data_IF_698657460912
#
_entry.id   IF_698657460912
#
_cell.length_a   1.000
_cell.length_b   1.000
_cell.length_c   1.000
_cell.angle_alpha   90.00
_cell.angle_beta   90.00
_cell.angle_gamma   90.00
#
_symmetry.space_group_name_H-M   'P 1'
#
loop_
_entity.id
_entity.type
_entity.pdbx_description
1 polymer ?
#
# COMPACT_ATOMS: atom_id res chain seq x y z
N UNK A 1 -4.99 11.58 -10.68
CA UNK A 1 -4.29 12.20 -10.75
C UNK A 1 -3.66 12.67 -12.18
N UNK A 2 -3.55 13.74 -12.68
CA UNK A 2 -3.40 13.49 -13.98
C UNK A 2 -1.75 13.58 -14.46
N UNK A 3 -2.06 12.64 -15.18
CA UNK A 3 -0.71 11.58 -15.99
C UNK A 3 0.50 12.43 -15.59
N UNK A 4 1.53 12.18 -15.29
CA UNK A 4 2.89 12.20 -14.75
C UNK A 4 3.55 13.02 -16.08
N UNK A 5 3.54 14.05 -16.59
CA UNK A 5 4.10 14.11 -17.78
C UNK A 5 5.79 14.16 -17.83
N UNK A 6 6.51 13.53 -18.43
CA UNK A 6 7.77 13.51 -18.74
C UNK A 6 8.27 14.38 -19.30
N UNK A 7 8.63 15.52 -18.81
CA UNK A 7 8.97 16.61 -18.59
C UNK A 7 11.03 16.56 -18.55
N UNK A 8 11.56 16.41 -19.48
CA UNK A 8 13.00 16.27 -19.53
C UNK A 8 13.75 16.94 -18.39
N UNK A 9 13.85 16.68 -17.24
CA UNK A 9 14.60 17.10 -16.02
C UNK A 9 16.00 17.07 -16.54
N UNK A 10 16.26 18.42 -16.12
CA UNK A 10 17.58 18.46 -16.80
C UNK A 10 18.31 18.24 -15.56
N UNK A 11 19.48 18.07 -15.04
CA UNK A 11 20.48 17.17 -14.03
C UNK A 11 20.75 18.25 -13.12
N UNK A 12 20.28 19.47 -13.27
CA UNK A 12 20.70 20.56 -12.31
C UNK A 12 19.29 20.33 -10.69
N UNK A 13 18.14 20.63 -11.10
CA UNK A 13 16.99 19.80 -10.12
C UNK A 13 17.49 18.85 -9.63
N UNK A 14 17.62 17.26 -9.69
CA UNK A 14 18.29 16.78 -9.49
C UNK A 14 19.25 16.40 -8.47
N UNK A 15 20.17 17.29 -8.98
CA UNK A 15 21.37 17.81 -8.00
C UNK A 15 21.60 18.64 -6.61
N UNK A 16 20.24 19.76 -7.12
CA UNK A 16 19.89 20.30 -5.70
C UNK A 16 18.54 19.60 -4.89
N UNK A 17 17.86 18.47 -5.58
CA UNK A 17 17.18 17.81 -4.56
C UNK A 17 18.31 16.50 -3.51
N UNK A 18 19.05 16.17 -4.35
CA UNK A 18 20.00 15.05 -3.69
C UNK A 18 20.49 16.16 -2.32
N UNK A 19 20.98 17.31 -2.51
CA UNK A 19 21.35 17.79 -1.57
C UNK A 19 20.64 18.74 -0.57
N UNK A 20 19.82 18.92 -0.44
CA UNK A 20 18.60 19.12 0.37
C UNK A 20 17.70 17.83 0.96
N UNK A 21 17.79 16.91 0.05
CA UNK A 21 17.38 15.82 0.60
C UNK A 21 18.41 14.86 1.59
N UNK A 22 19.44 15.14 1.47
CA UNK A 22 20.60 14.86 1.70
C UNK A 22 21.15 15.55 3.04
N UNK A 23 20.83 16.98 3.55
CA UNK A 23 20.85 17.78 4.40
C UNK A 23 19.40 17.23 5.70
N UNK A 24 18.56 17.21 5.10
CA UNK A 24 17.21 17.26 5.88
C UNK A 24 17.00 15.76 6.55
N UNK A 25 17.68 14.57 5.94
CA UNK A 25 17.51 13.12 6.70
C UNK A 25 18.99 12.94 7.37
N UNK A 26 19.81 13.98 7.64
CA UNK A 26 21.10 13.01 8.71
C UNK A 26 20.39 14.07 9.73
N UNK A 27 19.33 14.38 9.93
CA UNK A 27 18.55 14.50 11.38
C UNK A 27 18.03 13.30 12.19
N UNK A 28 19.49 14.37 13.53
CA UNK A 28 19.54 13.27 14.66
C UNK A 28 20.40 11.97 14.68
N UNK A 29 20.61 11.70 15.63
CA UNK A 29 21.82 10.61 15.80
C UNK A 29 21.54 9.05 14.64
N UNK A 30 20.93 8.44 14.88
CA UNK A 30 20.26 7.16 13.73
C UNK A 30 20.39 7.56 12.44
N UNK A 31 19.82 9.04 11.90
CA UNK A 31 19.38 9.64 10.49
C UNK A 31 18.13 9.16 10.74
N UNK A 32 17.41 9.52 9.44
CA UNK A 32 15.70 9.49 8.97
C UNK A 32 15.71 8.97 7.84
N UNK A 33 14.70 7.66 7.47
CA UNK A 33 14.01 7.44 6.72
C UNK A 33 12.59 7.73 6.38
N UNK A 34 12.52 7.35 5.04
CA UNK A 34 11.03 7.48 4.47
C UNK A 34 10.64 6.39 3.76
N UNK A 35 9.17 5.69 4.21
CA UNK A 35 8.91 4.71 3.56
C UNK A 35 7.45 5.18 2.44
N UNK A 36 7.86 4.71 1.62
CA UNK A 36 7.04 4.52 0.68
C UNK A 36 5.75 3.98 -0.07
N UNK A 37 4.67 4.47 0.29
CA UNK A 37 3.27 3.08 -0.12
C UNK A 37 2.47 3.40 -1.16
N UNK A 38 2.92 1.97 -1.95
CA UNK A 38 1.84 1.91 -2.86
C UNK A 38 0.92 0.77 -2.80
N UNK A 39 -0.12 0.92 -3.90
CA UNK A 39 -0.62 -0.43 -3.52
C UNK A 39 -1.12 -1.56 -5.22
N UNK A 40 -0.87 -0.55 -6.12
CA UNK A 40 -1.45 -1.14 -7.45
C UNK A 40 -0.39 -0.30 -8.41
N UNK A 41 -0.05 -1.17 -9.39
CA UNK A 41 0.79 -1.38 -10.86
C UNK A 41 0.10 -1.37 -12.12
N UNK A 42 -0.68 -0.36 -12.48
CA UNK A 42 -1.31 -1.02 -13.63
C UNK A 42 -0.83 -0.65 -15.30
N UNK A 43 -1.53 -1.74 -16.09
CA UNK A 43 -0.61 -1.58 -17.13
C UNK A 43 -0.61 -0.13 -17.93
N UNK A 44 -1.83 0.37 -17.68
CA UNK A 44 -1.99 1.70 -18.55
C UNK A 44 -3.12 2.25 -17.73
N UNK A 45 -2.91 3.68 -17.62
CA UNK A 45 -4.09 4.87 -17.00
C UNK A 45 -5.39 4.36 -16.84
N UNK A 46 -5.89 4.50 -15.50
CA UNK A 46 -7.21 4.19 -15.08
C UNK A 46 -8.10 5.32 -14.66
N UNK A 47 -8.77 5.91 -15.45
CA UNK A 47 -9.74 6.67 -14.96
C UNK A 47 -10.57 6.58 -13.47
N UNK A 48 -10.55 5.84 -13.35
CA UNK A 48 -11.55 5.30 -12.03
C UNK A 48 -10.31 4.94 -10.77
N UNK A 49 -9.21 5.21 -10.93
CA UNK A 49 -8.09 4.94 -10.50
C UNK A 49 -6.58 5.27 -10.70
N UNK A 50 -7.24 6.97 -10.68
CA UNK A 50 -6.02 8.05 -11.23
C UNK A 50 -4.80 8.09 -10.00
N UNK A 51 -4.99 7.58 -9.03
CA UNK A 51 -3.74 7.42 -7.95
C UNK A 51 -2.55 6.30 -7.77
N UNK A 52 -3.24 5.65 -8.41
CA UNK A 52 -2.20 4.36 -8.79
C UNK A 52 -1.57 4.56 -9.58
N UNK A 53 -0.44 4.36 -10.14
CA UNK A 53 0.36 4.77 -11.40
C UNK A 53 0.05 3.79 -12.47
N UNK A 54 0.30 3.57 -14.08
CA UNK A 54 0.34 2.88 -14.71
C UNK A 54 2.34 2.52 -14.40
N UNK A 55 2.23 1.30 -15.43
CA UNK A 55 3.53 0.92 -15.75
C UNK A 55 4.65 1.47 -16.18
N UNK A 56 4.64 2.52 -17.10
CA UNK A 56 5.14 3.39 -17.45
C UNK A 56 5.47 4.52 -16.88
N UNK A 57 4.51 4.94 -15.57
CA UNK A 57 4.86 6.29 -14.65
C UNK A 57 5.69 5.17 -13.76
N UNK A 58 5.18 4.24 -13.36
CA UNK A 58 5.85 3.69 -12.40
C UNK A 58 7.40 3.40 -12.33
N UNK A 59 7.59 3.09 -13.82
CA UNK A 59 8.71 2.68 -14.36
C UNK A 59 9.52 3.96 -13.90
N UNK A 60 9.44 5.38 -14.69
CA UNK A 60 9.84 6.45 -14.58
C UNK A 60 9.80 7.04 -13.07
N UNK A 61 8.73 7.10 -12.46
CA UNK A 61 8.90 7.20 -10.86
C UNK A 61 10.22 6.46 -9.96
N UNK A 62 10.56 5.38 -10.15
CA UNK A 62 11.43 4.13 -9.51
C UNK A 62 12.65 4.91 -10.40
N UNK A 63 13.06 5.12 -11.54
CA UNK A 63 14.27 5.55 -11.91
C UNK A 63 14.47 6.92 -11.70
N UNK A 64 13.80 7.87 -11.21
CA UNK A 64 13.64 9.08 -10.64
C UNK A 64 14.10 9.04 -8.99
N UNK A 65 12.99 8.12 -8.52
CA UNK A 65 13.55 7.52 -6.83
C UNK A 65 15.22 7.40 -6.52
N UNK A 66 15.23 6.23 -7.68
CA UNK A 66 16.90 5.84 -7.63
C UNK A 66 18.17 6.52 -7.62
N UNK A 67 17.44 7.49 -8.71
CA UNK A 67 18.89 8.82 -8.83
C UNK A 67 18.97 9.64 -7.87
N UNK A 68 17.73 9.59 -6.89
CA UNK A 68 17.49 11.17 -6.24
C UNK A 68 18.44 10.34 -4.57
N UNK A 69 17.55 9.44 -4.37
CA UNK A 69 17.54 8.25 -3.05
C UNK A 69 18.26 7.48 -3.13
N UNK A 70 18.84 6.87 -2.22
CA UNK A 70 19.21 5.75 -1.42
C UNK A 70 18.20 4.93 -1.12
N UNK A 71 17.41 3.50 -2.17
CA UNK A 71 16.48 2.97 -1.87
C UNK A 71 17.07 1.55 -1.01
N UNK A 72 16.46 1.29 -0.29
CA UNK A 72 17.06 -0.12 0.60
C UNK A 72 15.82 -0.76 0.97
N UNK A 73 15.91 -2.27 0.98
CA UNK A 73 14.67 -3.00 1.55
C UNK A 73 14.29 -2.30 3.04
N UNK A 74 13.23 -2.07 3.26
CA UNK A 74 12.75 -1.98 4.90
C UNK A 74 13.58 -2.83 6.16
N UNK A 75 13.93 -3.98 5.86
CA UNK A 75 14.71 -4.62 7.28
C UNK A 75 15.81 -3.95 7.23
N UNK A 76 16.71 -3.72 6.27
CA UNK A 76 17.63 -3.60 6.15
C UNK A 76 17.99 -2.00 6.39
N UNK A 77 16.96 -1.14 5.98
CA UNK A 77 17.40 0.49 6.70
C UNK A 77 16.87 -0.10 8.17
N UNK A 78 16.11 -0.54 8.49
CA UNK A 78 16.01 -1.24 9.99
C UNK A 78 17.17 -1.11 10.64
N UNK A 79 17.58 -1.86 10.02
CA UNK A 79 18.60 -2.59 10.90
C UNK A 79 19.99 -1.45 10.92
N UNK A 80 20.25 -1.08 9.85
CA UNK A 80 21.49 -0.03 9.71
C UNK A 80 21.48 0.76 10.80
N UNK A 81 19.85 1.36 10.76
CA UNK A 81 18.95 2.25 11.71
C UNK A 81 19.77 2.34 12.74
N UNK A 82 19.74 1.23 13.37
CA UNK A 82 19.87 0.51 14.93
C UNK A 82 20.74 0.43 15.26
N UNK A 83 22.33 0.62 14.31
CA UNK A 83 23.57 0.31 14.72
C UNK A 83 24.14 1.59 14.25
N UNK A 84 23.29 3.05 13.75
CA UNK A 84 23.72 4.37 13.42
C UNK A 84 24.13 4.53 12.03
N UNK A 85 24.09 3.39 11.35
CA UNK A 85 24.52 3.33 9.98
C UNK A 85 23.83 3.77 8.77
N UNK A 86 22.81 4.20 8.91
CA UNK A 86 21.46 4.44 8.02
C UNK A 86 22.23 5.34 6.98
N UNK A 87 22.46 5.05 5.66
CA UNK A 87 22.95 6.44 4.77
C UNK A 87 21.53 7.42 4.59
N UNK A 88 22.51 8.43 3.92
CA UNK A 88 21.37 9.50 3.93
C UNK A 88 20.31 9.36 2.76
N UNK A 89 19.31 10.25 2.58
CA UNK A 89 18.31 10.16 1.60
C UNK A 89 17.61 8.38 1.47
N UNK A 90 17.66 7.84 2.93
CA UNK A 90 17.10 6.02 2.54
C UNK A 90 15.72 6.49 2.53
N UNK A 91 15.16 5.73 1.23
CA UNK A 91 13.87 5.73 1.05
C UNK A 91 13.73 4.52 1.03
N UNK A 92 12.89 3.78 1.54
CA UNK A 92 11.95 2.06 1.61
C UNK A 92 10.57 2.16 0.08
N UNK A 93 10.84 1.50 -0.28
CA UNK A 93 9.37 1.08 -1.38
C UNK A 93 8.34 -0.15 -0.47
N UNK A 94 6.82 0.12 -0.34
CA UNK A 94 6.18 -0.62 0.10
C UNK A 94 4.69 -0.75 -0.82
N UNK A 95 4.80 -1.63 -1.06
CA UNK A 95 3.19 -2.34 -1.44
C UNK A 95 2.44 -3.00 -0.72
N UNK A 96 1.11 -2.35 -0.53
CA UNK A 96 -0.24 -3.41 0.57
C UNK A 96 -0.84 -3.93 -0.38
N UNK A 97 -1.93 -4.36 0.17
CA UNK A 97 -3.01 -5.71 -0.42
C UNK A 97 -2.44 -6.78 -0.86
N UNK A 98 -1.79 -7.03 -1.71
CA UNK A 98 -1.06 -8.38 -2.71
C UNK A 98 -1.90 -8.48 -3.58
N UNK A 99 -2.19 -7.64 -4.43
CA UNK A 99 -2.38 -7.55 -5.98
C UNK A 99 -1.91 -7.89 -7.14
N UNK A 100 -2.52 -9.22 -7.69
CA UNK A 100 -1.68 -9.68 -8.80
C UNK A 100 -0.26 -9.26 -9.71
N UNK A 101 -1.03 -7.65 -9.92
CA UNK A 101 0.09 -6.64 -10.59
C UNK A 101 1.51 -6.53 -9.82
N UNK A 102 1.19 -6.75 -9.09
CA UNK A 102 3.06 -6.53 -7.83
C UNK A 102 3.64 -7.77 -8.37
N UNK A 103 3.11 -8.83 -8.99
CA UNK A 103 4.50 -10.06 -8.89
C UNK A 103 4.32 -10.15 -11.07
N UNK A 104 3.21 -9.03 -11.42
CA UNK A 104 3.50 -8.90 -13.14
C UNK A 104 3.92 -8.12 -13.41
N UNK A 105 3.65 -6.53 -12.84
CA UNK A 105 4.15 -5.46 -13.26
C UNK A 105 5.01 -4.92 -12.36
N UNK A 106 4.72 -4.34 -11.22
CA UNK A 106 5.77 -4.10 -10.13
C UNK A 106 7.38 -4.44 -10.17
N UNK A 107 6.96 -6.04 -9.90
CA UNK A 107 8.12 -7.18 -9.84
C UNK A 107 9.26 -6.68 -10.97
N UNK A 108 8.52 -6.79 -12.19
CA UNK A 108 10.31 -6.60 -13.44
C UNK A 108 10.31 -5.24 -13.51
N UNK A 109 10.03 -4.93 -13.30
CA UNK A 109 10.51 -3.01 -12.99
C UNK A 109 11.33 -3.11 -11.83
N UNK A 110 10.82 -3.40 -11.01
CA UNK A 110 12.43 -3.28 -9.90
C UNK A 110 13.41 -4.29 -10.04
N UNK A 111 13.33 -5.17 -10.28
CA UNK A 111 14.07 -6.23 -10.89
C UNK A 111 15.04 -5.42 -11.87
N UNK A 112 14.55 -5.22 -12.90
CA UNK A 112 14.90 -4.72 -14.16
C UNK A 112 16.06 -3.90 -13.26
N UNK A 113 15.98 -2.60 -12.25
CA UNK A 113 16.68 -1.23 -11.62
C UNK A 113 17.62 -2.08 -10.31
N UNK A 114 17.78 -3.20 -10.30
CA UNK A 114 18.20 -3.68 -8.96
C UNK A 114 17.86 -3.59 -7.48
N UNK A 115 16.56 -2.96 -7.63
CA UNK A 115 15.50 -2.50 -6.81
C UNK A 115 14.76 -3.73 -5.71
N UNK A 116 14.88 -3.36 -4.27
CA UNK A 116 13.69 -4.61 -3.60
C UNK A 116 12.90 -3.59 -2.50
N UNK A 117 11.95 -4.19 -2.83
CA UNK A 117 10.45 -3.55 -2.32
C UNK A 117 9.92 -4.81 -0.80
N UNK A 118 9.19 -4.44 -0.34
CA UNK A 118 8.44 -4.76 0.97
C UNK A 118 7.05 -4.98 -0.03
N UNK A 119 6.33 -6.14 0.46
CA UNK A 119 5.12 -6.76 -0.23
C UNK A 119 4.22 -6.72 1.13
N UNK A 120 3.31 -6.29 1.56
CA UNK A 120 2.23 -6.66 2.39
C UNK A 120 0.92 -6.97 2.10
N UNK A 121 0.80 -8.83 1.86
CA UNK A 121 -0.30 -9.38 1.56
C UNK A 121 -1.47 -9.86 2.70
N UNK A 122 -2.34 -9.41 2.06
CA UNK A 122 -4.07 -9.33 2.36
C UNK A 122 -3.86 -10.95 1.87
N UNK A 123 -4.14 -12.40 2.95
CA UNK A 123 -3.66 -13.57 2.70
C UNK A 123 -5.38 -14.64 2.53
N UNK A 124 -6.32 -13.75 2.50
CA UNK A 124 -7.74 -14.50 2.42
C UNK A 124 -7.90 -14.08 1.23
N UNK A 125 -7.32 -13.49 0.45
CA UNK A 125 -7.92 -12.67 -0.93
C UNK A 125 -6.56 -13.69 -1.87
N UNK A 126 -5.86 -14.37 -1.77
CA UNK A 126 -5.16 -14.59 -2.30
C UNK A 126 -5.64 -15.89 -3.67
N UNK A 127 -5.58 -16.26 -4.65
CA UNK A 127 -6.09 -17.68 -5.55
C UNK A 127 -7.52 -17.44 -5.95
N UNK A 128 -8.06 -16.00 -6.13
CA UNK A 128 -8.78 -15.98 -6.68
C UNK A 128 -10.01 -15.14 -5.87
N UNK A 129 -9.61 -14.52 -4.61
CA UNK A 129 -10.44 -14.05 -3.80
C UNK A 129 -10.24 -12.30 -4.36
N UNK A 130 -11.06 -11.49 -4.12
CA UNK A 130 -11.48 -10.15 -4.53
C UNK A 130 -11.72 -9.43 -2.72
N UNK A 131 -11.19 -8.20 -2.65
CA UNK A 131 -11.66 -7.30 -1.87
C UNK A 131 -13.23 -6.73 -1.58
N UNK A 132 -13.67 -6.17 -1.18
CA UNK A 132 -15.35 -5.63 -1.02
C UNK A 132 -14.86 -4.23 -1.95
N UNK A 133 -13.91 -3.67 -1.53
CA UNK A 133 -13.54 -2.32 -2.09
C UNK A 133 -13.50 -2.66 -4.08
N UNK A 134 -12.72 -3.44 -4.39
CA UNK A 134 -12.04 -3.81 -5.56
C UNK A 134 -14.17 -4.87 -6.08
N UNK A 135 -14.58 -5.46 -5.55
CA UNK A 135 -15.99 -5.99 -5.89
C UNK A 135 -16.91 -4.72 -6.44
N UNK A 136 -16.65 -3.32 -5.57
CA UNK A 136 -17.73 -2.49 -6.12
C UNK A 136 -17.12 -1.32 -7.27
N UNK A 137 -15.71 -1.18 -7.22
CA UNK A 137 -14.79 -0.99 -8.10
C UNK A 137 -14.87 -1.76 -9.50
N UNK A 138 -15.04 -2.86 -9.64
CA UNK A 138 -15.09 -3.74 -10.93
C UNK A 138 -16.95 -3.72 -11.20
N UNK A 139 -17.40 -4.08 -10.62
CA UNK A 139 -19.14 -3.41 -10.74
C UNK A 139 -19.39 -2.19 -11.16
N UNK A 140 -18.80 -0.81 -10.68
CA UNK A 140 -18.57 0.30 -11.45
C UNK A 140 -18.26 0.34 -12.62
N UNK A 141 -17.23 -0.66 -12.81
CA UNK A 141 -16.08 -0.29 -14.01
C UNK A 141 -16.76 -1.19 -15.19
N UNK A 142 -17.71 -2.32 -15.07
CA UNK A 142 -17.88 -3.52 -16.20
C UNK A 142 -19.54 -3.53 -15.77
N UNK A 143 -20.28 -3.04 -15.24
CA UNK A 143 -21.38 -2.36 -14.90
C UNK A 143 -22.26 -2.10 -15.56
N UNK A 144 -23.31 -2.65 -16.09
CA UNK A 144 -24.26 -1.76 -17.72
C UNK A 144 -24.56 -0.12 -17.28
N UNK A 145 -24.91 0.68 -18.22
CA UNK A 145 -24.91 2.11 -18.42
C UNK A 145 -25.53 2.54 -16.97
N UNK A 146 -26.73 1.75 -16.42
CA UNK A 146 -27.79 2.07 -14.91
C UNK A 146 -27.05 0.96 -14.00
N UNK A 147 -26.88 1.33 -12.93
CA UNK A 147 -26.51 0.21 -11.68
C UNK A 147 -27.40 0.91 -10.38
N UNK A 148 -28.69 -0.22 -10.66
CA UNK A 148 -29.21 -0.45 -9.43
C UNK A 148 -29.27 -0.29 -8.04
N UNK A 149 -29.43 -0.06 -6.93
CA UNK A 149 -28.58 -0.33 -5.70
C UNK A 149 -29.72 0.13 -4.79
N UNK A 150 -31.32 0.69 -5.13
CA UNK A 150 -32.11 1.79 -4.01
C UNK A 150 -32.31 0.63 -2.56
N UNK A 151 -32.69 -0.46 -3.58
CA UNK A 151 -32.84 -1.87 -2.00
C UNK A 151 -32.03 -2.28 -1.19
N UNK A 152 -30.37 -1.62 -1.40
CA UNK A 152 -29.54 -1.50 -0.47
C UNK A 152 -28.95 -0.43 0.36
N UNK A 153 -30.03 0.40 -0.05
CA UNK A 153 -29.90 2.05 0.68
C UNK A 153 -28.11 2.85 -0.22
N UNK A 154 -28.03 2.20 -1.20
CA UNK A 154 -26.82 2.76 -2.01
C UNK A 154 -27.40 3.88 -3.54
N UNK A 155 -28.42 3.65 -3.38
CA UNK A 155 -29.33 4.71 -4.59
C UNK A 155 -28.92 4.07 -5.86
N UNK A 156 -29.37 4.46 -7.30
CA UNK A 156 -28.97 4.16 -8.34
C UNK A 156 -28.28 5.40 -9.19
N UNK A 157 -27.70 4.48 -9.70
CA UNK A 157 -26.04 5.20 -10.45
C UNK A 157 -26.01 4.96 -11.64
N UNK A 158 -25.93 6.28 -12.61
CA UNK A 158 -25.74 6.20 -14.06
C UNK A 158 -24.22 6.42 -14.61
N UNK A 159 -24.36 5.23 -15.24
CA UNK A 159 -22.72 4.38 -15.68
C UNK A 159 -21.79 5.05 -17.03
N UNK A 160 -22.86 6.04 -17.64
CA UNK A 160 -22.60 6.48 -18.82
C UNK A 160 -20.97 6.60 -19.77
N UNK A 161 -20.16 7.03 -18.55
CA UNK A 161 -19.14 8.03 -18.51
C UNK A 161 -18.47 7.74 -17.51
N UNK A 162 -16.93 8.35 -17.62
CA UNK A 162 -15.76 7.45 -16.38
C UNK A 162 -16.43 8.80 -15.17
N UNK A 163 -16.56 9.92 -15.70
CA UNK A 163 -17.01 10.69 -14.62
C UNK A 163 -18.14 10.62 -13.78
N UNK A 164 -19.36 10.16 -14.17
CA UNK A 164 -20.85 9.18 -13.87
C UNK A 164 -20.33 7.70 -13.05
N UNK A 165 -19.32 6.88 -13.79
CA UNK A 165 -19.01 6.12 -13.27
C UNK A 165 -17.80 6.54 -11.75
N UNK A 166 -17.07 7.56 -11.77
CA UNK A 166 -16.34 7.75 -10.37
C UNK A 166 -17.25 8.19 -9.23
N UNK A 167 -18.16 9.49 -9.73
CA UNK A 167 -19.26 9.46 -8.78
C UNK A 167 -19.85 8.78 -8.10
N UNK A 168 -20.23 7.67 -8.57
CA UNK A 168 -20.56 6.65 -8.07
C UNK A 168 -19.71 5.61 -7.30
N UNK A 169 -18.36 5.39 -7.88
CA UNK A 169 -17.24 4.57 -6.73
C UNK A 169 -17.41 5.12 -5.92
N UNK A 170 -17.18 6.42 -5.79
CA UNK A 170 -16.82 7.50 -4.62
C UNK A 170 -17.83 7.19 -3.53
N UNK A 171 -19.23 7.81 -4.00
CA UNK A 171 -20.37 7.30 -3.66
C UNK A 171 -20.65 5.89 -2.57
N UNK A 172 -20.53 4.81 -3.06
CA UNK A 172 -20.71 3.33 -3.12
C UNK A 172 -19.78 3.02 -1.69
N UNK A 173 -18.27 3.73 -2.13
CA UNK A 173 -17.28 2.77 -1.68
C UNK A 173 -17.26 3.47 0.48
N UNK A 174 -17.97 5.36 -0.03
CA UNK A 174 -18.03 6.35 1.56
C UNK A 174 -18.93 5.20 2.34
N UNK A 175 -20.39 5.20 1.19
CA UNK A 175 -21.14 4.54 1.94
C UNK A 175 -21.13 3.26 2.67
N UNK A 176 -20.31 2.29 2.40
CA UNK A 176 -19.71 1.14 2.98
C UNK A 176 -18.48 0.83 3.88
N UNK A 177 -17.82 2.19 3.74
CA UNK A 177 -16.56 1.59 4.37
C UNK A 177 -16.38 1.68 5.94
N UNK A 178 -17.09 2.16 6.26
CA UNK A 178 -17.38 2.34 7.60
C UNK A 178 -18.48 1.24 8.51
N UNK A 179 -19.42 0.12 7.56
CA UNK A 179 -20.09 -0.68 8.19
C UNK A 179 -19.26 -2.10 8.75
N UNK A 180 -20.36 -2.43 9.64
CA UNK A 180 -19.99 -4.23 9.95
C UNK A 180 -19.47 -4.62 8.95
N UNK A 181 -18.56 -5.63 9.23
CA UNK A 181 -17.34 -6.17 8.17
C UNK A 181 -18.39 -7.10 7.31
N UNK A 182 -18.98 -8.19 8.12
CA UNK A 182 -19.98 -9.05 7.81
C UNK A 182 -21.41 -8.25 6.58
N UNK A 183 -21.74 -6.80 6.63
CA UNK A 183 -22.74 -6.65 6.28
C UNK A 183 -22.02 -5.75 4.99
N UNK A 184 -21.52 -5.20 5.19
CA UNK A 184 -19.57 -4.63 4.04
C UNK A 184 -19.89 -5.46 3.11
N UNK A 185 -19.23 -6.53 2.91
CA UNK A 185 -18.75 -7.79 2.83
C UNK A 185 -20.45 -8.40 1.68
N UNK A 186 -21.33 -8.75 2.51
CA UNK A 186 -22.56 -9.09 1.78
C UNK A 186 -23.61 -7.97 0.75
N UNK A 187 -23.42 -6.65 1.29
CA UNK A 187 -23.41 -5.69 0.39
C UNK A 187 -22.96 -5.75 -1.00
N UNK A 188 -21.20 -5.51 -0.98
CA UNK A 188 -20.52 -5.55 -1.57
C UNK A 188 -20.42 -7.07 -2.57
N UNK A 189 -21.02 -8.27 -2.17
CA UNK A 189 -21.24 -9.37 -3.18
C UNK A 189 -22.57 -8.85 -3.95
N UNK A 190 -23.80 -8.25 -3.23
CA UNK A 190 -24.60 -8.06 -4.05
C UNK A 190 -24.28 -7.38 -5.23
N UNK A 191 -23.63 -5.48 -4.80
CA UNK A 191 -22.96 -4.95 -5.82
C UNK A 191 -22.79 -5.74 -7.00
N UNK A 192 -21.68 -6.71 -7.17
CA UNK A 192 -20.66 -7.49 -7.98
C UNK A 192 -21.76 -8.00 -8.95
N UNK A 193 -22.84 -8.55 -7.98
CA UNK A 193 -24.03 -10.25 -8.60
C UNK A 193 -24.71 -9.17 -9.57
N UNK A 194 -24.94 -7.71 -9.47
CA UNK A 194 -25.97 -6.94 -10.10
C UNK A 194 -25.21 -6.39 -11.33
N UNK A 195 -24.02 -6.08 -10.85
CA UNK A 195 -22.81 -6.17 -12.22
C UNK A 195 -22.90 -6.95 -13.42
N UNK A 196 -23.01 -8.44 -13.05
CA UNK A 196 -23.00 -9.72 -13.93
C UNK A 196 -21.44 -10.45 -13.42
N UNK A 197 -20.68 -9.68 -12.28
CA UNK A 197 -19.17 -10.30 -12.23
C UNK A 197 -19.47 -11.49 -11.60
N UNK A 198 -18.24 -12.31 -12.19
CA UNK A 198 -17.81 -13.51 -11.74
C UNK A 198 -18.02 -13.55 -10.17
N UNK A 199 -17.43 -14.47 -9.59
CA UNK A 199 -17.78 -14.93 -8.35
C UNK A 199 -15.65 -14.83 -7.59
N UNK A 200 -14.97 -15.25 -8.65
CA UNK A 200 -13.52 -15.07 -8.87
C UNK A 200 -12.84 -14.57 -9.94
N UNK A 201 -11.76 -13.64 -9.46
CA UNK A 201 -11.00 -12.75 -10.07
C UNK A 201 -9.52 -13.08 -10.20
N UNK A 202 -8.45 -12.55 -10.94
CA UNK A 202 -7.64 -12.67 -11.19
C UNK A 202 -6.82 -10.99 -10.16
N UNK A 203 -7.48 -10.45 -9.85
CA UNK A 203 -7.16 -8.98 -9.16
C UNK A 203 -6.01 -9.42 -8.23
N UNK A 204 -6.06 -10.47 -7.55
CA UNK A 204 -5.19 -11.02 -6.43
C UNK A 204 -4.09 -11.72 -6.56
N UNK A 205 -2.93 -12.06 -6.51
CA UNK A 205 -1.92 -12.93 -6.17
C UNK A 205 -2.25 -14.21 -6.23
N UNK A 206 -1.52 -14.98 -6.72
CA UNK A 206 -1.48 -16.60 -6.28
C UNK A 206 -0.71 -16.73 -5.13
N UNK A 207 -0.58 -18.24 -4.73
CA UNK A 207 0.54 -18.48 -3.89
C UNK A 207 1.99 -18.18 -4.36
N UNK A 208 1.80 -18.83 -5.92
CA UNK A 208 2.98 -19.10 -6.78
C UNK A 208 3.68 -17.46 -6.83
N UNK A 209 2.91 -16.61 -7.36
CA UNK A 209 2.94 -14.84 -7.61
C UNK A 209 3.77 -14.75 -6.26
N UNK A 210 3.12 -15.23 -4.73
CA UNK A 210 3.46 -14.65 -3.95
C UNK A 210 5.31 -15.14 -3.21
N UNK A 211 5.46 -16.37 -3.87
CA UNK A 211 6.94 -17.15 -3.90
C UNK A 211 7.47 -16.32 -4.89
N UNK A 212 7.08 -16.53 -6.18
CA UNK A 212 8.01 -15.49 -7.06
C UNK A 212 8.75 -14.14 -6.33
N UNK A 213 7.84 -13.36 -5.85
CA UNK A 213 8.38 -12.39 -5.44
C UNK A 213 9.76 -12.58 -4.16
N UNK A 214 9.34 -13.49 -3.47
CA UNK A 214 10.27 -13.86 -1.90
C UNK A 214 11.56 -14.34 -2.94
N UNK A 215 11.43 -15.24 -3.89
CA UNK A 215 12.23 -15.99 -4.39
C UNK A 215 13.67 -14.64 -5.34
N UNK A 216 12.91 -14.00 -5.59
CA UNK A 216 13.33 -12.57 -6.51
C UNK A 216 14.04 -11.32 -5.00
N UNK A 217 14.27 -12.23 -3.91
CA UNK A 217 14.60 -11.24 -2.85
C UNK A 217 14.06 -10.24 -2.29
N UNK A 218 12.53 -9.78 -3.01
CA UNK A 218 11.71 -9.57 -2.06
C UNK A 218 10.70 -9.27 -1.18
N UNK A 219 10.90 -8.76 0.12
CA UNK A 219 10.44 -8.80 1.48
C UNK A 219 9.35 -8.89 1.59
N UNK A 220 8.45 -9.80 1.98
CA UNK A 220 7.34 -10.21 2.35
C UNK A 220 7.24 -10.22 3.40
N UNK A 221 5.84 -9.23 3.47
CA UNK A 221 5.11 -8.74 4.73
C UNK A 221 3.51 -9.09 5.35
N UNK A 222 2.75 -9.40 6.40
CA UNK A 222 1.69 -9.49 6.72
C UNK A 222 1.04 -8.42 6.22
N UNK A 223 -0.71 -8.70 6.33
CA UNK A 223 -1.81 -7.64 5.90
C UNK A 223 -2.94 -7.88 6.58
N UNK A 224 -3.07 -8.98 7.37
CA UNK A 224 -3.95 -9.56 7.75
C UNK A 224 -4.81 -10.49 7.03
N UNK A 225 -5.38 -11.80 7.63
CA UNK A 225 -6.18 -13.08 6.57
C UNK A 225 -7.33 -11.48 5.62
N UNK A 226 -7.95 -11.24 6.25
CA UNK A 226 -9.58 -10.46 5.49
C UNK A 226 -9.37 -9.06 5.40
N UNK A 227 -8.18 -8.18 5.67
CA UNK A 227 -8.21 -6.63 5.48
C UNK A 227 -9.31 -5.97 6.79
N UNK A 228 -9.48 -6.25 7.85
CA UNK A 228 -10.00 -5.92 8.65
C UNK A 228 -10.01 -4.53 9.13
N UNK A 229 -10.84 -3.45 9.78
CA UNK A 229 -10.34 -2.70 10.37
C UNK A 229 -10.40 -3.31 12.45
N UNK A 230 -9.16 -2.93 12.33
CA UNK A 230 -9.32 -4.05 13.31
C UNK A 230 -9.46 -3.36 14.89
N UNK A 231 -10.14 -2.63 15.18
CA UNK A 231 -10.47 -1.63 16.21
C UNK A 231 -12.67 -2.20 16.24
N UNK A 232 -12.77 -3.21 14.80
CA UNK A 232 -14.05 -3.21 14.58
C UNK A 232 -14.17 -4.99 15.24
N UNK A 233 -12.83 -5.49 15.28
CA UNK A 233 -12.87 -7.25 15.80
C UNK A 233 -12.87 -7.06 17.23
N UNK A 234 -13.19 -7.96 17.91
CA UNK A 234 -12.93 -8.55 19.56
C UNK A 234 -11.31 -9.08 19.45
N UNK A 235 -10.77 -8.94 20.58
CA UNK A 235 -9.28 -9.51 20.64
C UNK A 235 -8.86 -10.39 20.06
N UNK A 236 -9.24 -11.70 20.19
CA UNK A 236 -9.57 -13.08 19.55
C UNK A 236 -9.65 -13.40 18.07
N UNK A 237 -10.62 -12.44 17.29
CA UNK A 237 -10.30 -12.34 16.18
C UNK A 237 -9.56 -11.73 15.24
N UNK A 238 -9.30 -10.52 15.97
CA UNK A 238 -7.79 -9.76 16.24
C UNK A 238 -6.54 -10.85 15.89
N UNK A 239 -6.40 -11.20 17.01
CA UNK A 239 -5.31 -12.21 17.10
C UNK A 239 -5.25 -12.95 15.99
N UNK A 240 -6.34 -13.66 15.43
CA UNK A 240 -6.51 -14.62 14.27
C UNK A 240 -6.50 -14.06 13.21
N UNK A 241 -6.49 -13.21 12.70
CA UNK A 241 -5.86 -12.34 11.73
C UNK A 241 -4.41 -11.80 11.46
N UNK A 242 -4.37 -11.83 12.77
CA UNK A 242 -2.49 -11.60 12.82
C UNK A 242 -1.91 -12.69 12.70
N UNK A 243 -1.59 -13.64 13.39
CA UNK A 243 -0.84 -14.69 13.74
C UNK A 243 -1.14 -15.29 12.62
N UNK A 244 -2.79 -15.68 11.63
CA UNK A 244 -2.86 -16.48 10.87
C UNK A 244 -2.33 -16.16 9.12
N UNK A 245 -2.30 -14.74 9.17
CA UNK A 245 -1.78 -14.20 8.09
C UNK A 245 0.30 -14.43 7.99
N UNK A 246 0.27 -14.17 8.94
CA UNK A 246 2.08 -14.94 9.16
C UNK A 246 2.03 -16.37 8.53
N UNK A 247 1.40 -16.88 9.75
CA UNK A 247 1.94 -18.16 9.18
C UNK A 247 1.31 -18.70 8.05
N UNK A 248 0.17 -18.29 7.30
CA UNK A 248 0.27 -18.51 5.87
C UNK A 248 0.84 -18.23 4.83
N UNK A 249 1.82 -16.69 5.35
CA UNK A 249 2.44 -16.31 4.53
C UNK A 249 3.74 -17.26 4.50
N UNK A 250 4.63 -17.34 5.85
CA UNK A 250 5.45 -18.36 6.11
C UNK A 250 5.29 -20.04 5.39
N UNK A 251 3.74 -20.54 5.48
CA UNK A 251 4.17 -21.71 4.48
C UNK A 251 4.04 -21.53 2.94
N UNK A 252 3.92 -20.35 2.17
CA UNK A 252 4.62 -20.08 1.08
C UNK A 252 5.44 -19.89 0.77
N UNK A 253 6.13 -19.28 1.42
CA UNK A 253 7.76 -18.83 1.15
C UNK A 253 8.49 -19.76 1.89
N UNK A 254 8.40 -20.40 2.88
CA UNK A 254 9.16 -20.85 3.53
C UNK A 254 10.06 -20.29 3.87
N UNK A 255 9.51 -19.19 4.47
CA UNK A 255 10.84 -18.07 4.73
C UNK A 255 10.32 -16.63 5.85
N UNK A 256 11.10 -16.04 6.89
CA UNK A 256 10.29 -15.64 8.18
C UNK A 256 9.44 -14.32 7.52
N UNK A 257 8.70 -14.25 7.97
CA UNK A 257 7.72 -13.18 8.07
C UNK A 257 7.62 -12.07 9.02
N UNK A 258 8.35 -10.99 8.99
CA UNK A 258 8.96 -9.99 10.48
C UNK A 258 8.36 -8.63 9.93
N UNK A 259 7.36 -8.73 9.19
CA UNK A 259 7.08 -7.45 9.20
C UNK A 259 5.48 -7.47 8.99
N UNK A 260 4.82 -6.19 9.50
CA UNK A 260 2.84 -6.02 9.34
C UNK A 260 2.84 -4.93 8.85
N UNK A 261 1.97 -5.07 8.12
CA UNK A 261 1.34 -3.49 7.86
C UNK A 261 -0.27 -3.65 8.19
N UNK A 262 -1.02 -2.81 9.33
CA UNK A 262 -1.86 -2.09 9.66
C UNK A 262 -3.16 -1.96 8.52
N UNK A 263 -3.82 -2.50 8.29
CA UNK A 263 -5.31 -2.74 7.58
C UNK A 263 -5.55 -0.87 7.54
N UNK A 264 -5.79 0.00 6.34
CA UNK A 264 -6.70 1.27 6.42
C UNK A 264 -5.07 1.73 7.59
N UNK A 265 -4.91 1.13 8.65
CA UNK A 265 -3.87 1.74 9.21
C UNK A 265 -3.39 3.34 9.88
N UNK A 266 -4.42 3.87 10.57
CA UNK A 266 -4.91 5.05 11.06
C UNK A 266 -5.04 5.09 13.04
N UNK A 267 -3.71 5.68 13.37
CA UNK A 267 -3.59 4.95 14.66
C UNK A 267 -4.71 5.86 15.32
N UNK A 268 -5.21 4.99 16.77
CA UNK A 268 -6.16 5.84 17.84
C UNK A 268 -7.75 5.12 16.60
N UNK A 269 -7.56 5.03 15.06
CA UNK A 269 -9.12 4.81 14.43
C UNK A 269 -9.00 3.64 14.36
N UNK A 270 -7.89 2.89 13.17
CA UNK A 270 -8.52 1.37 12.78
C UNK A 270 -7.40 0.14 13.53
N UNK A 271 -6.64 0.78 14.38
CA UNK A 271 -6.03 -0.01 15.66
C UNK A 271 -5.12 0.96 16.80
N UNK A 272 -5.59 0.53 17.66
CA UNK A 272 -5.53 0.84 18.82
C UNK A 272 -4.09 -0.04 19.57
N UNK A 273 -3.21 0.54 20.29
CA UNK A 273 -2.36 -0.03 21.28
C UNK A 273 -2.53 -1.63 21.51
N UNK A 274 -3.89 -2.26 21.95
CA UNK A 274 -3.90 -3.62 21.65
C UNK A 274 -3.53 -4.61 20.68
N UNK A 275 -4.06 -3.65 19.53
CA UNK A 275 -3.36 -4.45 18.28
C UNK A 275 -1.86 -4.38 18.24
N UNK A 276 -1.25 -3.47 18.64
CA UNK A 276 0.68 -3.31 18.75
C UNK A 276 0.96 -4.22 19.39
N UNK A 277 0.06 -4.45 20.86
CA UNK A 277 0.83 -6.04 21.76
C UNK A 277 0.56 -7.03 21.07
N UNK A 278 -0.56 -7.22 20.34
CA UNK A 278 -0.63 -8.90 19.36
C UNK A 278 0.36 -8.54 18.67
N UNK A 279 0.54 -7.68 17.76
CA UNK A 279 1.66 -7.70 15.95
C UNK A 279 3.09 -7.69 17.12
N UNK A 280 3.30 -7.26 18.20
CA UNK A 280 4.44 -7.83 19.01
C UNK A 280 4.64 -9.32 19.12
N UNK A 281 3.99 -9.55 20.10
CA UNK A 281 3.42 -11.09 20.72
C UNK A 281 3.34 -12.32 19.68
N UNK A 282 2.67 -11.73 18.35
CA UNK A 282 2.55 -12.18 16.81
C UNK A 282 4.08 -12.33 16.34
N UNK A 283 5.67 -12.16 17.12
CA UNK A 283 6.94 -12.26 16.47
C UNK A 283 7.32 -11.56 15.82
N UNK A 284 6.78 -10.46 14.89
CA UNK A 284 6.89 -9.39 14.06
C UNK A 284 7.98 -8.43 14.92
N UNK A 285 8.51 -8.22 13.69
CA UNK A 285 10.04 -7.04 14.50
C UNK A 285 9.61 -5.99 14.26
N UNK A 286 8.63 -5.55 13.14
CA UNK A 286 8.48 -4.20 12.72
C UNK A 286 7.04 -4.08 12.32
N UNK A 287 6.41 -3.06 12.13
CA UNK A 287 4.97 -2.74 11.63
C UNK A 287 4.60 -1.09 11.21
N UNK A 288 4.51 -1.27 9.60
CA UNK A 288 4.16 -0.15 9.05
C UNK A 288 2.48 0.46 9.29
N UNK A 289 2.04 2.17 9.39
CA UNK A 289 0.81 2.31 9.43
C UNK A 289 0.55 3.28 8.11
N UNK A 290 -0.39 4.17 8.26
CA UNK A 290 -0.86 5.10 7.17
C UNK A 290 -0.85 6.22 7.55
N UNK A 291 0.07 6.82 8.59
CA UNK A 291 0.14 8.07 9.58
C UNK A 291 1.61 8.81 8.45
N UNK A 292 0.98 9.37 8.67
CA UNK A 292 2.08 10.94 7.65
C UNK A 292 3.04 10.87 7.99
N UNK A 293 4.52 10.33 7.72
CA UNK A 293 5.53 11.37 8.78
C UNK A 293 6.42 10.47 8.51
N UNK A 294 8.06 11.18 8.83
CA UNK A 294 9.63 10.11 8.64
C UNK A 294 9.53 9.56 9.89
N UNK A 295 10.19 8.15 9.64
CA UNK A 295 11.15 7.36 10.55
C UNK A 295 12.21 8.00 11.06
N UNK A 296 11.93 8.68 12.32
CA UNK A 296 12.90 9.15 12.66
C UNK A 296 13.75 8.67 14.36
N UNK A 297 14.49 8.77 14.87
CA UNK A 297 14.83 7.96 16.17
C UNK A 297 14.02 7.66 17.00
N UNK A 298 12.82 8.87 17.02
CA UNK A 298 11.48 8.35 17.92
C UNK A 298 10.16 7.56 17.84
N UNK A 299 10.49 7.42 16.50
CA UNK A 299 9.48 6.21 15.71
C UNK A 299 9.44 5.07 16.45
N UNK A 300 8.32 4.43 16.74
CA UNK A 300 8.22 3.25 17.56
C UNK A 300 7.85 2.12 16.51
N UNK A 301 8.99 1.17 17.11
CA UNK A 301 8.86 0.34 15.45
C UNK A 301 7.92 -0.91 15.08
N UNK A 302 6.61 -0.56 15.41
CA UNK A 302 5.26 -1.42 15.87
C UNK A 302 4.85 -0.57 14.87
N UNK A 303 4.73 0.74 14.95
CA UNK A 303 4.22 2.00 14.01
C UNK A 303 4.60 3.08 13.11
N UNK A 304 5.83 2.28 12.30
CA UNK A 304 6.51 3.62 11.42
C UNK A 304 5.60 3.92 10.32
N UNK A 305 6.08 5.23 10.03
CA UNK A 305 4.89 6.08 9.60
C UNK A 305 5.20 6.10 7.90
N UNK A 306 4.26 6.04 7.05
CA UNK A 306 4.49 6.19 5.39
C UNK A 306 4.16 7.58 5.35
N UNK A 307 4.87 7.20 3.97
CA UNK A 307 3.90 8.69 2.51
C UNK A 307 3.41 7.67 1.45
N UNK A 308 2.30 8.68 0.88
CA UNK A 308 1.72 8.00 -0.24
C UNK A 308 1.65 9.47 -0.89
N UNK A 309 3.48 9.54 -1.34
CA UNK A 309 3.62 10.82 -2.11
C UNK A 309 2.66 11.05 -3.50
N UNK A 310 2.44 12.51 -4.06
CA UNK A 310 1.73 12.83 -4.98
C UNK A 310 2.12 14.24 -5.73
N UNK A 311 2.25 13.97 -7.05
CA UNK A 311 3.00 15.09 -7.76
C UNK A 311 1.82 15.14 -9.51
N UNK A 312 1.95 16.03 -9.93
CA UNK A 312 1.15 16.46 -10.95
C UNK A 312 2.56 16.45 -12.29
N UNK A 313 3.86 16.48 -11.61
CA UNK A 313 5.08 16.04 -12.54
C UNK A 313 6.32 15.52 -11.52
N UNK A 314 6.93 15.01 -12.04
CA UNK A 314 8.43 14.26 -11.74
C UNK A 314 9.02 14.83 -10.28
N UNK A 315 9.11 16.39 -10.99
CA UNK A 315 9.67 17.22 -10.27
C UNK A 315 9.46 17.42 -8.75
N UNK A 316 7.48 17.75 -8.77
CA UNK A 316 6.78 18.00 -7.66
C UNK A 316 6.75 16.57 -6.58
N UNK A 317 6.81 15.38 -6.98
CA UNK A 317 6.71 14.06 -6.43
C UNK A 317 7.81 14.54 -5.76
N UNK A 318 9.44 14.00 -6.68
CA UNK A 318 9.98 13.88 -5.72
C UNK A 318 10.74 14.84 -4.54
N UNK A 319 10.14 16.25 -5.00
CA UNK A 319 10.35 17.45 -3.78
C UNK A 319 9.59 16.92 -2.75
N UNK A 320 8.42 16.78 -2.85
CA UNK A 320 7.61 16.33 -1.84
C UNK A 320 8.07 14.50 -0.79
N UNK A 321 8.47 13.77 -1.98
CA UNK A 321 9.62 12.63 -0.93
C UNK A 321 10.73 13.69 -0.29
N UNK A 322 11.43 14.33 -0.70
CA UNK A 322 12.43 15.25 0.19
C UNK A 322 12.17 15.95 0.91
N UNK A 323 10.97 16.59 0.89
CA UNK A 323 10.28 17.79 1.95
C UNK A 323 9.92 16.81 3.00
N UNK A 324 9.37 15.86 3.04
CA UNK A 324 9.18 14.67 4.15
C UNK A 324 9.79 14.42 5.00
N UNK A 325 11.08 14.26 5.01
CA UNK A 325 12.21 14.52 5.85
C UNK A 325 12.00 15.31 6.79
N UNK A 326 11.60 16.39 6.31
CA UNK A 326 11.15 17.72 7.78
C UNK A 326 9.80 17.58 8.51
N UNK A 327 8.65 16.35 7.92
CA UNK A 327 7.45 15.97 8.75
C UNK A 327 8.12 15.09 10.29
N UNK A 328 7.57 15.35 11.19
CA UNK A 328 7.92 14.74 12.38
C UNK A 328 7.10 13.16 12.31
N UNK A 329 7.56 12.46 13.08
CA UNK A 329 6.95 10.94 13.37
C UNK A 329 5.38 11.02 13.86
N UNK A 330 4.46 10.65 13.30
CA UNK A 330 3.32 11.23 13.64
C UNK A 330 2.94 10.57 15.50
N UNK A 331 1.89 11.01 16.32
CA UNK A 331 1.71 10.30 17.54
C UNK A 331 1.25 8.63 17.35
N UNK A 332 2.03 8.11 18.08
CA UNK A 332 1.81 6.84 18.48
C UNK A 332 -0.03 6.29 18.80
N UNK A 333 -0.98 5.11 18.66
CA UNK A 333 -2.41 4.73 19.05
C UNK A 333 -1.69 4.29 20.74
#
# INVERSE_FOLDING_TARGET
MPAVQSAATGTLPVALLRTFAGLASRRGPAGSMLILTYHRVLPAPDPLLPDEPSAEAFAALVDAIRDTFNVLPLSEALALRSVGRLPPRTVCITFDDGYANNAEIALPILEARGMRATFYVATGFLNGGRMWNDSVIEAVRRGPGKLDLEDLGLGSHVLSGAAQRRMALNGILAALKYRPFEERLAIATQVAARAGLAERDELMMTDSQVRKLADAGMEIGAHTISHPILTRLDRAAAVSEIEGSRRRLQEITGAGVDSFAYPNGRPGQDYVRDHVEIVRAAGYSSAVSTAWGCVTSQAAPYELPRIAPWGATQFRYLFRIARSYFDRSPAVA
#
